data_IF_521545042467
#
_entry.id   IF_521545042467
#
_cell.length_a   1.000
_cell.length_b   1.000
_cell.length_c   1.000
_cell.angle_alpha   90.00
_cell.angle_beta   90.00
_cell.angle_gamma   90.00
#
_symmetry.space_group_name_H-M   'P 1'
#
loop_
_entity.id
_entity.type
_entity.pdbx_description
1 polymer ?
#
# COMPACT_ATOMS: atom_id res chain seq x y z
N UNK A 1 -14.01 9.69 6.99
CA UNK A 1 -12.45 8.80 6.57
C UNK A 1 -12.79 7.36 6.88
N UNK A 2 -12.61 7.01 8.33
CA UNK A 2 -12.84 5.73 8.46
C UNK A 2 -14.01 5.18 8.08
N UNK A 3 -15.31 5.66 8.26
CA UNK A 3 -16.49 4.74 7.74
C UNK A 3 -16.54 4.50 6.45
N UNK A 4 -16.20 5.71 5.05
CA UNK A 4 -15.68 5.58 4.36
C UNK A 4 -15.07 4.34 3.73
N UNK A 5 -13.74 4.30 4.51
CA UNK A 5 -13.01 3.02 4.24
C UNK A 5 -13.28 1.59 4.24
N UNK A 6 -14.22 1.74 5.55
CA UNK A 6 -14.92 0.38 6.00
C UNK A 6 -16.30 0.22 4.77
N UNK A 7 -16.88 1.16 4.52
CA UNK A 7 -17.90 0.71 3.77
C UNK A 7 -17.00 0.47 2.04
N UNK A 8 -15.77 0.85 1.80
CA UNK A 8 -15.53 0.54 0.43
C UNK A 8 -14.67 -1.17 0.79
N UNK A 9 -14.39 -1.31 1.88
CA UNK A 9 -13.99 -2.67 1.98
C UNK A 9 -14.69 -3.39 2.28
N UNK A 10 -16.31 -3.52 2.78
CA UNK A 10 -17.34 -4.55 2.73
C UNK A 10 -18.36 -4.41 1.68
N UNK A 11 -18.08 -3.46 0.64
CA UNK A 11 -18.62 -3.57 -0.63
C UNK A 11 -18.24 -4.53 -1.57
N UNK A 12 -17.06 -5.18 -1.55
CA UNK A 12 -16.57 -6.12 -2.06
C UNK A 12 -15.41 -7.42 -1.66
N UNK A 13 -15.08 -8.17 -2.17
CA UNK A 13 -13.52 -8.52 -1.64
C UNK A 13 -12.68 -8.14 -2.29
N UNK A 14 -11.74 -8.01 -1.22
CA UNK A 14 -10.29 -7.04 -1.90
C UNK A 14 -9.31 -7.62 -1.41
N UNK A 15 -8.36 -7.38 -2.52
CA UNK A 15 -7.05 -8.03 -2.73
C UNK A 15 -6.55 -7.11 -1.69
N UNK A 16 -5.67 -7.57 -0.83
CA UNK A 16 -4.42 -6.99 -0.26
C UNK A 16 -3.09 -7.32 -0.46
N UNK A 17 -2.04 -6.38 -0.81
CA UNK A 17 -0.59 -7.06 -0.66
C UNK A 17 0.03 -6.27 0.03
N UNK A 18 1.27 -6.64 1.08
CA UNK A 18 2.20 -6.24 1.91
C UNK A 18 3.25 -6.00 1.20
N UNK A 19 3.67 -5.27 1.56
CA UNK A 19 5.46 -4.88 1.09
C UNK A 19 6.07 -4.67 2.06
N UNK A 20 6.90 -5.87 2.22
CA UNK A 20 7.91 -6.19 2.97
C UNK A 20 9.42 -6.21 2.59
N UNK A 21 9.70 -5.25 2.10
CA UNK A 21 10.72 -4.44 1.57
C UNK A 21 11.74 -3.85 2.78
N UNK A 22 13.18 -4.17 2.79
CA UNK A 22 14.06 -2.89 3.08
C UNK A 22 14.18 -1.93 1.81
N UNK A 23 14.49 -1.93 0.78
CA UNK A 23 14.81 -1.35 -0.50
C UNK A 23 13.73 -0.63 -0.88
N UNK A 24 12.98 0.76 -0.91
CA UNK A 24 11.83 2.02 -1.19
C UNK A 24 11.70 1.31 -2.94
N UNK A 25 13.01 1.08 -3.75
CA UNK A 25 12.86 0.98 -4.99
C UNK A 25 12.25 0.01 -5.37
N UNK A 26 12.45 -1.52 -4.76
CA UNK A 26 12.29 -2.54 -5.18
C UNK A 26 10.36 -2.34 -4.57
N UNK A 27 10.14 -1.90 -3.21
CA UNK A 27 8.56 -1.42 -2.43
C UNK A 27 7.69 -0.64 -3.79
N UNK A 28 8.54 0.09 -4.58
CA UNK A 28 8.07 1.26 -5.49
C UNK A 28 7.47 0.49 -6.59
N UNK A 29 8.40 -0.58 -7.25
CA UNK A 29 8.55 -1.40 -8.37
C UNK A 29 7.49 -2.47 -8.44
N UNK A 30 7.40 -3.38 -7.32
CA UNK A 30 5.88 -4.23 -6.90
C UNK A 30 4.95 -3.34 -6.38
N UNK A 31 4.59 -2.63 -5.33
CA UNK A 31 3.57 -1.37 -5.95
C UNK A 31 2.52 -1.50 -6.78
N UNK A 32 3.65 -0.64 -8.09
CA UNK A 32 2.80 -0.70 -9.23
C UNK A 32 2.73 -1.76 -9.65
N UNK A 33 3.58 -2.71 -9.92
CA UNK A 33 2.70 -4.26 -10.82
C UNK A 33 1.41 -4.72 -9.75
N UNK A 34 1.67 -4.97 -8.61
CA UNK A 34 0.78 -4.95 -7.69
C UNK A 34 -1.04 -4.30 -8.32
N UNK A 35 -0.91 -2.61 -8.50
CA UNK A 35 -1.89 -1.77 -8.75
C UNK A 35 -2.35 -2.20 -10.29
N UNK A 36 -1.73 -2.62 -11.08
CA UNK A 36 -1.53 -3.11 -12.76
C UNK A 36 -2.22 -4.45 -12.66
N UNK A 37 -2.41 -5.40 -11.77
CA UNK A 37 -2.68 -6.51 -11.24
C UNK A 37 -3.74 -6.24 -10.62
N UNK A 38 -4.43 -5.42 -10.13
CA UNK A 38 -5.92 -4.85 -9.41
C UNK A 38 -5.84 -5.11 -7.71
N UNK A 39 -4.80 -4.94 -7.25
CA UNK A 39 -4.58 -5.12 -5.66
C UNK A 39 -5.74 -3.56 -5.29
N UNK A 40 -6.46 -3.47 -4.14
CA UNK A 40 -7.29 -3.10 -3.16
C UNK A 40 -6.78 -1.91 -2.32
N UNK A 41 -5.56 -2.44 -1.61
CA UNK A 41 -5.29 -2.59 -0.39
C UNK A 41 -3.14 -2.75 -0.83
N UNK A 42 -2.67 -1.70 -0.49
CA UNK A 42 -1.12 -1.87 -0.31
C UNK A 42 -0.59 -1.58 1.45
N UNK A 43 -0.16 -2.51 1.39
CA UNK A 43 0.35 -2.64 3.04
C UNK A 43 1.92 -1.94 3.18
N UNK A 44 1.80 -0.86 3.82
CA UNK A 44 3.69 -1.07 4.16
C UNK A 44 4.36 -1.70 5.26
N UNK A 45 4.99 -2.82 4.82
CA UNK A 45 5.05 -3.68 5.81
C UNK A 45 6.19 -3.15 6.40
N UNK A 46 6.19 -3.84 7.99
CA UNK A 46 7.11 -3.48 9.41
C UNK A 46 8.73 -3.23 8.87
N UNK A 47 9.22 -4.16 8.14
CA UNK A 47 10.62 -4.18 7.16
C UNK A 47 10.44 -2.82 6.31
N UNK A 48 10.32 -1.95 5.73
CA UNK A 48 10.05 -0.89 5.04
C UNK A 48 9.45 0.60 6.38
N UNK A 49 8.84 0.30 6.83
CA UNK A 49 8.73 1.21 7.79
C UNK A 49 9.99 1.43 8.71
N UNK A 50 10.68 0.41 9.15
CA UNK A 50 11.85 0.38 9.77
C UNK A 50 12.68 0.83 9.26
N UNK A 51 12.92 0.62 8.12
CA UNK A 51 14.19 1.17 6.96
C UNK A 51 13.84 2.53 6.67
N UNK A 52 12.96 3.24 6.49
CA UNK A 52 12.46 4.29 5.50
C UNK A 52 11.63 5.18 5.83
N UNK A 53 11.01 4.68 7.15
CA UNK A 53 9.93 5.26 7.92
C UNK A 53 8.88 6.31 7.27
N UNK A 54 8.46 7.17 7.57
CA UNK A 54 7.63 8.72 6.59
C UNK A 54 8.24 8.73 5.82
N UNK A 55 9.38 8.61 5.32
CA UNK A 55 9.64 8.94 3.71
C UNK A 55 9.20 8.26 3.19
N UNK A 56 9.14 6.52 3.05
CA UNK A 56 8.79 5.61 2.27
C UNK A 56 7.52 5.02 2.29
N UNK A 57 6.65 5.71 3.32
CA UNK A 57 5.19 6.09 3.43
C UNK A 57 4.42 6.99 1.99
N UNK A 58 4.89 7.94 2.56
CA UNK A 58 4.88 9.44 1.40
C UNK A 58 5.06 8.93 -0.32
N UNK A 59 6.07 8.33 0.06
CA UNK A 59 6.78 7.99 -1.52
C UNK A 59 5.46 6.93 -2.04
N UNK A 60 5.73 5.79 -1.04
CA UNK A 60 4.29 4.58 -1.52
C UNK A 60 2.62 5.80 -1.87
N UNK A 61 2.53 6.18 -0.63
CA UNK A 61 1.16 7.10 -0.93
C UNK A 61 1.04 7.93 -2.50
N UNK A 62 2.18 8.48 -3.04
CA UNK A 62 2.18 9.09 -4.19
C UNK A 62 1.75 7.76 -5.18
N UNK A 63 2.50 6.71 -5.33
CA UNK A 63 2.59 5.44 -5.99
C UNK A 63 0.85 4.95 -6.10
N UNK A 64 0.21 4.70 -4.98
CA UNK A 64 -1.00 3.93 -4.39
C UNK A 64 -2.20 5.09 -4.35
N UNK A 65 -2.43 6.20 -5.20
CA UNK A 65 -3.19 7.31 -5.17
C UNK A 65 -4.78 7.30 -4.60
N UNK A 66 -4.95 6.25 -5.84
CA UNK A 66 -6.27 5.51 -5.66
C UNK A 66 -6.42 4.04 -4.87
N UNK A 67 -5.55 4.12 -4.25
CA UNK A 67 -5.70 2.53 -3.24
C UNK A 67 -6.18 2.78 -2.06
N UNK A 68 -6.33 1.98 -0.93
CA UNK A 68 -6.33 1.96 0.60
C UNK A 68 -4.10 1.87 0.81
N UNK A 69 -4.01 2.88 1.36
CA UNK A 69 -2.57 2.48 1.81
C UNK A 69 -2.68 2.12 3.24
N UNK A 70 -2.55 0.86 3.84
CA UNK A 70 -2.65 0.68 5.36
C UNK A 70 -1.07 0.78 5.58
N UNK A 71 -0.65 0.94 6.69
CA UNK A 71 0.61 1.54 7.31
C UNK A 71 -0.11 1.33 8.72
#
# INVERSE_FOLDING_TARGET
MKDEVLERISSKKNLQVALDFISLDDAIRVAKMAIEGGVDIVEVGTPLVKAEGIRGMKQLREVAKDKILLA
#
